data_IF_665010957943
#
_entry.id   IF_665010957943
#
_cell.length_a   1.000
_cell.length_b   1.000
_cell.length_c   1.000
_cell.angle_alpha   90.00
_cell.angle_beta   90.00
_cell.angle_gamma   90.00
#
_symmetry.space_group_name_H-M   'P 1'
#
loop_
_entity.id
_entity.type
_entity.pdbx_description
1 polymer ?
#
# COMPACT_ATOMS: atom_id res chain seq x y z
N UNK A 1 6.47 10.12 10.53
CA UNK A 1 6.34 8.70 10.05
C UNK A 1 5.36 7.96 9.57
N UNK A 2 4.90 7.07 8.76
CA UNK A 2 3.73 6.54 7.96
C UNK A 2 3.41 5.89 9.09
N UNK A 3 1.85 5.75 8.64
CA UNK A 3 1.06 4.74 9.69
C UNK A 3 0.04 4.44 8.58
N UNK A 4 -0.57 3.22 8.69
CA UNK A 4 -1.63 2.22 7.80
C UNK A 4 -2.57 2.04 8.55
N UNK A 5 -3.55 2.18 7.88
CA UNK A 5 -5.21 1.44 8.91
C UNK A 5 -5.03 0.16 9.71
N UNK A 6 -4.00 -0.77 8.89
CA UNK A 6 -3.91 -2.05 9.35
C UNK A 6 -3.22 -2.18 10.65
N UNK A 7 -2.46 -1.17 10.95
CA UNK A 7 -2.01 -1.09 12.37
C UNK A 7 -2.99 -0.48 13.47
N UNK A 8 -3.88 -0.18 13.51
CA UNK A 8 -4.88 -0.19 14.54
C UNK A 8 -5.42 -1.01 15.35
N UNK A 9 -5.65 -2.38 14.31
CA UNK A 9 -6.25 -3.73 15.23
C UNK A 9 -4.64 -4.02 16.06
N UNK A 10 -3.49 -4.43 15.85
CA UNK A 10 -2.61 -4.94 17.18
C UNK A 10 -2.48 -3.75 18.15
N UNK A 11 -2.73 -2.09 17.69
CA UNK A 11 -2.77 -1.39 18.57
C UNK A 11 -3.59 -1.22 19.45
N UNK A 12 -4.40 -1.58 19.06
CA UNK A 12 -5.90 -1.53 19.95
C UNK A 12 -5.93 -2.74 20.52
N UNK A 13 -5.60 -3.81 20.13
CA UNK A 13 -5.80 -4.82 20.58
C UNK A 13 -4.52 -4.88 22.12
N UNK A 14 -3.47 -4.02 21.89
CA UNK A 14 -2.17 -4.15 22.85
C UNK A 14 -3.06 -3.62 23.92
N UNK A 15 -3.52 -2.20 23.58
CA UNK A 15 -4.02 -1.04 24.40
C UNK A 15 -5.17 -2.24 25.66
N UNK A 16 -5.83 -2.78 25.26
CA UNK A 16 -6.79 -3.57 25.97
C UNK A 16 -6.65 -4.84 26.56
N UNK A 17 -5.24 -5.32 26.61
CA UNK A 17 -4.80 -6.85 27.00
C UNK A 17 -5.42 -7.53 26.12
N UNK A 18 -5.88 -7.63 24.76
CA UNK A 18 -5.89 -8.35 24.16
C UNK A 18 -5.02 -9.62 23.52
N UNK A 19 -5.42 -10.78 23.33
CA UNK A 19 -4.81 -11.69 22.53
C UNK A 19 -4.82 -11.14 21.42
N UNK A 20 -3.77 -11.40 20.20
CA UNK A 20 -3.60 -11.87 18.53
C UNK A 20 -3.85 -12.75 18.47
N UNK A 21 -4.11 -13.19 17.29
CA UNK A 21 -4.55 -14.02 16.23
C UNK A 21 -3.36 -15.04 16.16
N UNK A 22 -3.48 -16.30 16.55
CA UNK A 22 -2.18 -17.21 15.79
C UNK A 22 -2.21 -16.75 14.26
N UNK A 23 -2.89 -16.38 13.59
CA UNK A 23 -2.61 -16.25 12.22
C UNK A 23 -1.64 -14.64 12.02
N UNK A 24 -0.80 -14.73 11.57
CA UNK A 24 0.14 -13.63 10.83
C UNK A 24 -0.96 -12.87 10.46
N UNK A 25 -0.45 -11.45 10.43
CA UNK A 25 -1.68 -10.16 10.59
C UNK A 25 -0.43 -9.05 10.28
N UNK A 26 -0.67 -8.30 9.11
CA UNK A 26 0.39 -7.34 8.30
C UNK A 26 0.35 -6.23 8.94
N UNK A 27 -0.36 -5.88 10.24
CA UNK A 27 0.11 -4.56 11.01
C UNK A 27 0.60 -5.23 12.28
N UNK A 28 0.71 -3.80 12.66
CA UNK A 28 1.81 -4.10 14.07
C UNK A 28 1.61 -2.57 14.60
N UNK A 29 2.20 -2.99 16.22
CA UNK A 29 1.42 -2.09 17.02
C UNK A 29 2.13 -0.77 16.81
N UNK A 30 1.42 0.65 16.85
CA UNK A 30 1.87 1.65 16.10
C UNK A 30 2.12 2.83 17.42
N UNK A 31 1.43 2.23 18.82
CA UNK A 31 0.99 3.28 19.92
C UNK A 31 2.23 4.20 20.23
N UNK A 32 3.32 3.67 19.81
CA UNK A 32 4.42 4.29 20.40
C UNK A 32 4.43 5.94 19.55
N UNK A 33 3.87 6.13 18.30
CA UNK A 33 3.81 7.11 17.75
C UNK A 33 2.52 7.84 17.72
N UNK A 34 1.50 7.13 18.59
CA UNK A 34 0.17 7.88 18.77
C UNK A 34 0.31 8.66 20.43
N UNK A 35 1.31 8.28 20.90
CA UNK A 35 1.69 8.72 22.01
C UNK A 35 2.73 9.88 22.05
N UNK A 36 3.26 9.91 21.01
CA UNK A 36 4.36 11.48 20.72
C UNK A 36 5.28 10.66 20.94
N UNK A 37 5.80 9.50 21.54
CA UNK A 37 7.32 9.38 22.18
C UNK A 37 7.59 9.51 21.25
N UNK A 38 9.37 10.30 22.25
CA UNK A 38 10.40 11.14 21.76
C UNK A 38 10.92 9.81 20.61
N UNK A 39 11.43 10.34 19.26
CA UNK A 39 11.95 9.77 18.22
C UNK A 39 11.34 8.44 17.59
N UNK A 40 9.58 8.09 17.87
CA UNK A 40 9.08 7.37 17.67
C UNK A 40 9.12 7.00 16.53
N UNK A 41 9.10 5.93 15.80
CA UNK A 41 9.36 4.86 14.47
C UNK A 41 8.61 4.39 13.91
N UNK A 42 7.74 4.07 12.51
CA UNK A 42 6.92 3.50 12.05
C UNK A 42 8.00 1.63 12.32
N UNK A 43 6.77 0.68 12.80
CA UNK A 43 7.97 -0.33 12.88
C UNK A 43 8.11 -1.15 11.76
N UNK A 44 7.65 -0.23 10.11
CA UNK A 44 7.39 -1.37 9.16
C UNK A 44 8.92 -0.52 8.22
N UNK A 45 9.47 -1.23 7.79
CA UNK A 45 10.58 -0.80 6.78
C UNK A 45 9.84 -0.01 5.45
N UNK A 46 8.56 -0.69 5.11
CA UNK A 46 8.05 -0.28 4.06
C UNK A 46 6.49 -0.31 4.28
N UNK A 47 5.11 0.24 3.89
CA UNK A 47 4.18 -0.15 3.14
C UNK A 47 3.70 -0.42 1.64
N UNK A 48 2.94 -1.29 1.87
CA UNK A 48 2.63 -1.81 0.23
C UNK A 48 1.31 -1.26 -0.41
N UNK A 49 1.29 -0.98 -1.42
CA UNK A 49 -0.20 -0.96 -1.81
C UNK A 49 -1.12 -1.26 -2.93
N UNK A 50 -1.61 -2.66 -2.52
CA UNK A 50 -2.21 -3.38 -3.17
C UNK A 50 -3.81 -3.09 -3.69
N UNK A 51 -4.22 -2.86 -5.09
CA UNK A 51 -5.62 -2.46 -5.92
C UNK A 51 -5.82 -3.36 -6.80
N UNK A 52 -6.87 -2.93 -7.37
CA UNK A 52 -7.24 -3.92 -8.65
C UNK A 52 -6.85 -5.41 -8.83
N UNK A 53 -7.42 -6.14 -7.98
CA UNK A 53 -7.18 -7.88 -8.16
C UNK A 53 -5.64 -7.69 -7.60
N UNK A 54 -5.37 -8.04 -7.10
CA UNK A 54 -4.05 -7.78 -6.32
C UNK A 54 -2.83 -7.35 -7.07
N UNK A 55 -3.09 -6.56 -7.81
CA UNK A 55 -1.74 -5.57 -8.34
C UNK A 55 -0.86 -5.11 -7.20
N UNK A 56 0.41 -4.96 -7.06
CA UNK A 56 1.21 -4.40 -6.33
C UNK A 56 1.55 -2.76 -7.39
N UNK A 57 0.60 -1.77 -6.92
CA UNK A 57 0.74 -0.31 -7.67
C UNK A 57 1.79 0.26 -6.95
N UNK A 58 1.86 0.26 -5.64
CA UNK A 58 2.94 1.10 -5.26
C UNK A 58 3.37 0.90 -3.69
N UNK A 59 4.71 1.49 -3.82
CA UNK A 59 4.92 0.94 -1.72
C UNK A 59 5.47 2.22 -1.45
N UNK A 60 5.47 2.55 -0.23
CA UNK A 60 6.48 3.73 0.77
C UNK A 60 6.99 3.21 1.63
N UNK A 61 8.50 3.55 1.59
CA UNK A 61 9.02 3.71 2.31
C UNK A 61 9.93 5.13 2.99
N UNK A 62 9.36 5.23 4.12
CA UNK A 62 9.86 6.17 5.22
C UNK A 62 9.08 7.93 3.98
N UNK A 63 10.08 8.71 3.13
CA UNK A 63 9.53 9.43 2.77
C UNK A 63 9.87 9.45 1.42
N UNK A 64 10.03 8.26 0.82
CA UNK A 64 10.03 7.96 -0.72
C UNK A 64 8.67 6.85 -0.62
N UNK A 65 7.40 7.37 -2.19
CA UNK A 65 7.29 6.13 -2.79
C UNK A 65 7.42 5.80 -4.02
N UNK A 66 7.26 4.31 -4.10
CA UNK A 66 7.81 4.04 -5.60
C UNK A 66 5.90 3.70 -6.16
N UNK A 67 5.67 4.10 -7.31
CA UNK A 67 4.58 3.74 -8.20
C UNK A 67 5.29 2.97 -9.15
N UNK A 68 4.78 1.53 -9.58
CA UNK A 68 4.80 0.42 -10.41
C UNK A 68 4.08 0.67 -11.82
N UNK A 69 5.00 0.72 -12.52
CA UNK A 69 3.61 0.75 -14.31
C UNK A 69 2.07 0.11 -14.15
N UNK A 70 1.50 0.92 -13.91
CA UNK A 70 0.06 0.10 -13.64
C UNK A 70 -1.11 1.04 -14.59
N UNK A 71 -2.31 0.31 -14.56
CA UNK A 71 -3.79 1.73 -15.01
C UNK A 71 -4.38 2.01 -14.35
N UNK A 72 -4.25 3.60 -14.00
CA UNK A 72 -5.04 4.11 -12.94
C UNK A 72 -6.25 5.06 -13.52
N UNK A 73 -6.94 5.91 -12.83
CA UNK A 73 -8.06 6.88 -13.16
C UNK A 73 -7.67 8.28 -12.44
N UNK A 74 -8.13 8.83 -12.83
CA UNK A 74 -7.79 10.59 -12.99
C UNK A 74 -9.62 11.29 -13.29
N UNK A 75 -9.20 11.90 -12.11
CA UNK A 75 -10.56 13.34 -12.04
C UNK A 75 -9.83 14.32 -13.02
N UNK A 76 -8.49 14.71 -12.94
CA UNK A 76 -8.01 15.92 -13.07
C UNK A 76 -8.25 16.52 -14.49
N UNK A 77 -8.84 17.51 -14.55
CA UNK A 77 -9.03 18.35 -15.90
C UNK A 77 -10.60 17.30 -16.31
N UNK A 78 -11.31 16.85 -15.18
CA UNK A 78 -12.81 16.62 -15.81
C UNK A 78 -13.79 17.43 -14.88
N UNK A 79 -15.07 17.68 -15.91
CA UNK A 79 -16.23 18.67 -15.71
C UNK A 79 -16.04 18.44 -13.59
N UNK A 80 -16.23 19.59 -13.58
CA UNK A 80 -16.97 19.59 -11.55
C UNK A 80 -18.47 18.06 -11.73
N UNK A 81 -18.46 17.78 -10.46
CA UNK A 81 -19.88 16.75 -10.16
C UNK A 81 -20.75 18.06 -10.40
N UNK A 82 -22.05 17.54 -10.86
CA UNK A 82 -23.19 18.69 -10.62
C UNK A 82 -24.65 17.72 -10.53
N UNK A 83 -25.37 17.91 -9.65
CA UNK A 83 -26.89 17.80 -9.01
C UNK A 83 -26.62 16.04 -8.75
N UNK A 84 -25.80 16.02 -7.44
CA UNK A 84 -25.31 14.20 -7.28
C UNK A 84 -24.64 13.25 -8.33
N UNK A 85 -24.71 13.96 -9.65
CA UNK A 85 -23.64 12.95 -10.31
C UNK A 85 -22.56 13.00 -10.81
N UNK A 86 -21.58 12.18 -10.05
CA UNK A 86 -20.02 12.44 -9.98
C UNK A 86 -19.41 12.22 -11.56
N UNK A 87 -18.52 13.16 -11.68
CA UNK A 87 -17.80 13.35 -12.87
C UNK A 87 -17.51 12.18 -12.84
N UNK A 88 -16.87 11.70 -14.41
CA UNK A 88 -16.62 10.78 -15.25
C UNK A 88 -14.80 10.53 -14.73
N UNK A 89 -14.47 9.07 -14.44
CA UNK A 89 -12.64 9.50 -14.68
C UNK A 89 -12.31 9.20 -15.91
N UNK A 90 -11.09 9.48 -16.05
CA UNK A 90 -10.17 9.09 -17.34
C UNK A 90 -9.43 7.91 -17.20
N UNK A 91 -9.35 7.29 -18.44
CA UNK A 91 -8.01 6.39 -17.71
C UNK A 91 -6.36 7.10 -17.73
N UNK A 92 -5.53 6.63 -16.53
CA UNK A 92 -4.52 7.25 -16.53
C UNK A 92 -3.37 5.94 -16.79
N UNK A 93 -2.12 5.80 -17.63
CA UNK A 93 -1.19 5.32 -17.48
C UNK A 93 -0.28 5.67 -16.70
N UNK A 94 0.08 4.90 -15.93
CA UNK A 94 1.39 5.03 -14.49
C UNK A 94 2.80 4.42 -15.17
N UNK A 95 3.37 5.50 -15.00
CA UNK A 95 4.79 5.33 -15.19
C UNK A 95 5.34 4.03 -14.38
N UNK A 96 6.61 4.06 -14.21
CA UNK A 96 7.50 4.08 -12.86
C UNK A 96 8.33 4.92 -12.29
N UNK A 97 7.71 5.42 -11.36
CA UNK A 97 7.64 6.55 -10.97
C UNK A 97 8.09 6.79 -9.03
N UNK A 98 9.26 7.76 -8.73
CA UNK A 98 9.79 8.03 -8.06
C UNK A 98 9.33 9.12 -7.23
N UNK A 99 8.80 9.64 -5.74
CA UNK A 99 8.56 10.41 -4.98
C UNK A 99 8.81 10.75 -4.27
N UNK A 100 10.05 11.89 -3.43
CA UNK A 100 9.77 12.28 -1.98
C UNK A 100 8.94 13.03 -1.33
N UNK A 101 7.95 12.36 -0.68
CA UNK A 101 6.64 12.87 0.19
C UNK A 101 7.14 13.77 1.04
N UNK A 102 7.77 14.32 1.50
CA UNK A 102 8.47 14.88 1.93
C UNK A 102 8.86 16.36 1.45
N UNK A 103 9.26 16.46 0.83
CA UNK A 103 9.60 17.13 0.12
C UNK A 103 8.51 17.85 -1.50
N UNK A 104 7.88 16.66 -1.66
CA UNK A 104 6.84 16.69 -2.84
C UNK A 104 5.44 16.09 -2.46
N UNK A 105 4.72 16.43 -1.62
CA UNK A 105 3.67 15.70 -0.93
C UNK A 105 2.32 15.64 -2.05
N UNK A 106 2.89 16.54 -3.53
CA UNK A 106 2.13 16.50 -4.83
C UNK A 106 2.38 14.96 -5.48
N UNK A 107 2.87 14.50 -5.10
CA UNK A 107 3.44 13.84 -6.34
C UNK A 107 4.03 14.53 -7.80
N UNK A 108 4.77 15.67 -7.59
CA UNK A 108 4.70 16.24 -8.95
C UNK A 108 5.59 16.17 -9.69
N UNK A 109 6.93 16.03 -9.11
CA UNK A 109 8.22 15.19 -9.70
C UNK A 109 8.69 13.99 -9.29
N UNK A 110 8.89 13.66 -11.02
CA UNK A 110 9.88 12.01 -10.77
C UNK A 110 11.10 11.88 -10.66
N UNK A 111 11.07 11.37 -9.75
CA UNK A 111 13.12 11.27 -9.72
C UNK A 111 13.19 9.98 -9.43
N UNK A 112 12.82 8.76 -10.23
CA UNK A 112 13.16 7.67 -10.40
C UNK A 112 14.43 7.30 -11.09
N UNK A 113 14.71 8.25 -12.43
CA UNK A 113 16.03 8.63 -13.49
C UNK A 113 17.38 9.59 -12.62
N UNK A 114 16.54 9.91 -11.56
CA UNK A 114 17.96 10.64 -10.98
C UNK A 114 17.94 10.09 -9.83
N UNK A 115 17.48 8.77 -8.88
CA UNK A 115 17.68 7.57 -7.85
C UNK A 115 17.56 6.47 -8.36
N UNK A 116 18.28 5.70 -9.04
CA UNK A 116 18.29 5.06 -9.76
C UNK A 116 18.28 3.73 -8.30
N UNK A 117 19.38 4.18 -7.53
CA UNK A 117 19.54 3.12 -6.53
C UNK A 117 18.68 3.43 -5.45
N UNK A 118 18.03 4.48 -4.95
CA UNK A 118 16.45 4.42 -4.49
C UNK A 118 15.27 3.33 -4.76
N UNK A 119 15.26 3.65 -6.06
CA UNK A 119 14.26 2.72 -7.37
C UNK A 119 14.80 0.95 -6.93
N UNK A 120 16.13 0.68 -7.09
CA UNK A 120 16.27 -0.46 -6.83
C UNK A 120 16.08 -1.43 -5.67
N UNK A 121 16.56 -0.09 -4.21
CA UNK A 121 16.58 -0.67 -2.85
C UNK A 121 15.27 -0.87 -2.43
N UNK A 122 13.60 0.14 -3.24
CA UNK A 122 12.12 -0.05 -2.76
C UNK A 122 11.44 -1.15 -3.98
N UNK A 123 12.49 -1.93 -5.06
CA UNK A 123 11.84 -2.67 -5.95
C UNK A 123 12.29 -3.90 -4.93
N UNK A 124 13.42 -4.43 -4.21
CA UNK A 124 13.62 -5.18 -3.84
C UNK A 124 13.11 -5.65 -2.50
N UNK A 125 12.12 -4.66 -1.98
CA UNK A 125 11.06 -4.71 -0.80
C UNK A 125 10.21 -5.35 -1.60
N UNK A 126 9.53 -4.72 -2.73
CA UNK A 126 8.13 -5.18 -3.06
C UNK A 126 8.50 -6.53 -3.91
N UNK A 127 9.64 -7.05 -3.95
CA UNK A 127 9.76 -8.55 -4.80
C UNK A 127 9.87 -9.36 -3.67
N UNK A 128 10.07 -8.95 -2.27
CA UNK A 128 9.68 -9.70 -1.12
C UNK A 128 8.33 -10.07 -0.84
N UNK A 129 7.97 -8.69 -1.42
CA UNK A 129 6.12 -8.85 -0.89
C UNK A 129 5.49 -9.19 -2.06
N UNK A 130 5.84 -9.49 -3.23
CA UNK A 130 5.68 -10.09 -4.35
C UNK A 130 5.57 -11.91 -4.32
N UNK A 131 6.77 -12.05 -3.76
CA UNK A 131 7.04 -13.62 -3.45
C UNK A 131 5.89 -14.57 -2.31
N UNK A 132 5.37 -13.32 -1.36
CA UNK A 132 4.70 -13.94 -0.40
C UNK A 132 3.36 -13.83 -0.97
N UNK A 133 2.56 -12.10 -1.00
CA UNK A 133 1.48 -11.84 -1.19
C UNK A 133 1.18 -11.92 -2.71
N UNK A 134 1.88 -12.16 -3.99
CA UNK A 134 1.74 -12.37 -5.49
C UNK A 134 1.46 -10.60 -5.59
N UNK A 135 1.42 -10.76 -7.17
CA UNK A 135 1.34 -9.53 -7.84
C UNK A 135 0.60 -10.12 -9.24
N UNK A 136 0.03 -9.41 -9.46
CA UNK A 136 -1.01 -9.65 -10.96
C UNK A 136 -0.30 -8.78 -12.17
N UNK A 137 0.08 -7.95 -11.99
CA UNK A 137 0.59 -6.81 -12.51
C UNK A 137 2.08 -7.71 -13.20
N UNK A 138 2.75 -8.70 -12.10
CA UNK A 138 3.68 -9.48 -12.76
C UNK A 138 3.37 -10.98 -13.03
N UNK A 139 2.31 -11.32 -12.93
CA UNK A 139 1.51 -12.80 -12.90
C UNK A 139 2.10 -13.75 -11.90
N UNK A 140 2.63 -13.16 -10.39
CA UNK A 140 3.34 -13.92 -9.52
C UNK A 140 2.49 -14.38 -8.70
N UNK A 141 2.15 -15.73 -8.61
CA UNK A 141 0.94 -15.70 -7.91
C UNK A 141 0.86 -15.55 -6.21
N UNK A 142 2.20 -15.94 -5.75
CA UNK A 142 2.15 -15.57 -4.06
C UNK A 142 2.32 -16.53 -3.26
N UNK A 143 3.06 -17.01 -2.46
CA UNK A 143 2.93 -18.60 -1.99
C UNK A 143 2.31 -18.19 -0.37
N UNK A 144 2.34 -17.26 -0.02
CA UNK A 144 1.60 -17.07 1.06
C UNK A 144 0.24 -16.36 1.46
N UNK A 145 -0.48 -16.63 0.04
CA UNK A 145 -1.64 -16.11 -0.03
C UNK A 145 -2.52 -17.76 0.34
N UNK A 146 -3.99 -17.32 0.65
CA UNK A 146 -5.15 -18.11 1.15
C UNK A 146 -5.80 -18.42 -0.06
N UNK A 147 -6.14 -19.82 -0.33
CA UNK A 147 -7.56 -19.90 -1.23
C UNK A 147 -8.88 -18.93 -0.31
N UNK A 148 -9.66 -19.03 -1.41
CA UNK A 148 -11.18 -18.24 -1.14
C UNK A 148 -11.56 -19.45 -0.16
N UNK A 149 -12.28 -18.76 1.17
CA UNK A 149 -13.19 -19.71 1.67
C UNK A 149 -14.70 -20.20 1.37
N UNK A 150 -14.68 -21.27 1.11
CA UNK A 150 -15.46 -22.23 0.78
C UNK A 150 -16.79 -22.42 1.32
N UNK A 151 -17.84 -21.55 1.46
CA UNK A 151 -19.15 -22.23 2.18
C UNK A 151 -19.54 -23.54 1.15
N UNK A 152 -19.77 -24.87 2.33
CA UNK A 152 -20.70 -25.98 1.43
C UNK A 152 -21.90 -25.48 0.60
N UNK A 153 -22.24 -26.12 -0.39
CA UNK A 153 -23.32 -25.87 -1.21
C UNK A 153 -24.66 -26.30 -0.69
N UNK A 154 -25.51 -25.26 -0.27
CA UNK A 154 -26.80 -25.52 0.36
C UNK A 154 -27.60 -26.75 -0.10
N UNK A 155 -27.70 -27.79 0.72
CA UNK A 155 -28.31 -29.18 0.06
C UNK A 155 -29.27 -28.78 -0.16
N UNK A 156 -30.14 -29.03 -1.59
CA UNK A 156 -30.82 -28.50 -2.26
C UNK A 156 -32.52 -29.66 -1.79
#
# INVERSE_FOLDING_TARGET
EPAMTIDLFPTVARLIDAKLPEHKIDGLDIWPLFAGEKDAKSPHEAYLFYYDNNQLQALRSGDWKLLFPHRSRSMQGQPVAKDGIPSKYKPLQVGLELYNLSQDPAETTNLAEKHPEIVAKLTALADKARADLGDSLTKQPGTGRREPGRVAAAAK
#
